data_IF_067405410445
#
_entry.id   IF_067405410445
#
_cell.length_a   1.000
_cell.length_b   1.000
_cell.length_c   1.000
_cell.angle_alpha   90.00
_cell.angle_beta   90.00
_cell.angle_gamma   90.00
#
_symmetry.space_group_name_H-M   'P 1'
#
loop_
_entity.id
_entity.type
_entity.pdbx_description
1 polymer ?
#
# COMPACT_ATOMS: atom_id res chain seq x y z
N UNK A 1 0.68 -29.44 17.51
CA UNK A 1 1.29 -28.80 16.80
C UNK A 1 0.92 -27.23 17.41
N UNK A 2 1.92 -26.29 18.02
CA UNK A 2 1.22 -24.91 17.94
C UNK A 2 2.04 -24.26 16.39
N UNK A 3 1.43 -24.51 15.69
CA UNK A 3 1.71 -23.34 14.63
C UNK A 3 1.18 -21.74 14.81
N UNK A 4 2.76 -21.48 15.37
CA UNK A 4 2.89 -20.14 15.76
C UNK A 4 3.18 -19.34 15.07
N UNK A 5 1.72 -18.45 14.77
CA UNK A 5 1.84 -17.40 14.15
C UNK A 5 3.24 -16.34 14.97
N UNK A 6 4.35 -15.63 14.61
CA UNK A 6 5.31 -14.84 15.15
C UNK A 6 4.60 -13.48 15.05
N UNK A 7 3.75 -13.16 15.95
CA UNK A 7 2.99 -11.97 16.58
C UNK A 7 4.23 -11.17 16.56
N UNK A 8 4.67 -10.70 15.43
CA UNK A 8 5.75 -9.26 15.76
C UNK A 8 5.26 -7.85 15.38
N UNK A 9 5.86 -7.07 15.81
CA UNK A 9 5.08 -5.16 15.44
C UNK A 9 5.27 -5.09 13.84
N UNK A 10 4.58 -5.13 13.53
CA UNK A 10 5.05 -4.45 11.90
C UNK A 10 5.11 -3.01 11.80
N UNK A 11 6.18 -2.31 10.81
CA UNK A 11 5.74 -1.13 11.23
C UNK A 11 4.98 -0.51 10.36
N UNK A 12 4.15 0.55 11.28
CA UNK A 12 2.98 1.24 10.12
C UNK A 12 3.53 1.39 8.58
N UNK A 13 4.60 1.88 8.07
CA UNK A 13 5.07 2.10 7.03
C UNK A 13 5.04 0.78 5.87
N UNK A 14 5.85 -0.14 6.57
CA UNK A 14 5.66 -1.60 5.70
C UNK A 14 4.37 -2.39 6.07
N UNK A 15 3.15 -1.78 6.49
CA UNK A 15 1.73 -2.21 6.05
C UNK A 15 1.35 -1.58 5.05
N UNK A 16 1.44 -0.38 5.48
CA UNK A 16 1.34 1.02 3.78
C UNK A 16 1.65 0.09 2.70
N UNK A 17 3.19 -0.16 2.61
CA UNK A 17 3.72 -0.26 1.21
C UNK A 17 2.85 -1.38 1.04
N UNK A 18 2.98 -2.43 1.83
CA UNK A 18 2.26 -4.10 1.32
C UNK A 18 0.80 -3.23 0.42
N UNK A 19 -0.20 -2.52 1.13
CA UNK A 19 -1.32 -2.21 0.70
C UNK A 19 -1.39 -1.41 -0.62
N UNK A 20 -0.28 -0.60 -0.38
CA UNK A 20 -0.29 0.37 -1.92
C UNK A 20 0.02 -0.14 -2.83
N UNK A 21 1.23 -1.67 -2.77
CA UNK A 21 1.48 -2.32 -3.75
C UNK A 21 0.67 -3.34 -3.81
N UNK A 22 -0.31 -3.48 -3.50
CA UNK A 22 -1.27 -4.79 -3.69
C UNK A 22 -2.52 -3.86 -4.45
N UNK A 23 -2.98 -2.75 -3.76
CA UNK A 23 -4.07 -1.69 -4.99
C UNK A 23 -3.61 -1.47 -6.05
N UNK A 24 -1.98 -1.02 -6.26
CA UNK A 24 -1.40 -0.78 -7.27
C UNK A 24 -1.54 -2.07 -8.48
N UNK A 25 -1.65 -3.08 -8.17
CA UNK A 25 -1.48 -4.36 -8.67
C UNK A 25 -2.92 -5.29 -8.85
N UNK A 26 -3.72 -4.14 -8.17
CA UNK A 26 -5.41 -4.52 -9.10
C UNK A 26 -5.68 -3.74 -9.66
N UNK A 27 -5.64 -2.51 -9.25
CA UNK A 27 -6.24 -1.27 -10.27
C UNK A 27 -5.31 -1.17 -11.54
N UNK A 28 -4.03 -1.32 -11.34
CA UNK A 28 -3.37 -0.58 -12.18
C UNK A 28 -2.02 0.38 -11.88
N UNK A 29 -1.61 0.71 -12.30
CA UNK A 29 -0.13 1.78 -12.49
C UNK A 29 -0.70 3.03 -12.90
N UNK A 30 -1.42 2.95 -14.08
CA UNK A 30 -1.93 4.46 -15.39
C UNK A 30 -2.73 5.17 -14.03
N UNK A 31 -3.11 6.17 -14.59
CA UNK A 31 -3.47 7.11 -14.19
C UNK A 31 -5.23 7.25 -13.56
N UNK A 32 -5.71 6.27 -13.88
CA UNK A 32 -6.93 5.69 -13.43
C UNK A 32 -6.85 4.54 -12.69
N UNK A 33 -6.34 3.83 -12.94
CA UNK A 33 -5.50 3.00 -12.12
C UNK A 33 -5.24 3.55 -10.47
N UNK A 34 -4.63 4.72 -10.63
CA UNK A 34 -3.80 5.26 -9.63
C UNK A 34 -5.19 6.12 -8.72
N UNK A 35 -5.73 6.26 -9.53
CA UNK A 35 -7.21 6.97 -8.50
C UNK A 35 -7.90 5.97 -7.75
N UNK A 36 -8.25 5.14 -8.55
CA UNK A 36 -9.05 3.42 -7.60
C UNK A 36 -8.51 2.83 -6.60
N UNK A 37 -6.86 2.94 -7.24
CA UNK A 37 -6.29 2.46 -6.18
C UNK A 37 -6.22 3.11 -4.53
N UNK A 38 -6.19 4.66 -4.63
CA UNK A 38 -6.04 5.73 -3.83
C UNK A 38 -7.70 5.94 -3.00
N UNK A 39 -8.75 5.75 -4.05
CA UNK A 39 -10.20 5.36 -3.00
C UNK A 39 -10.25 3.96 -2.34
N UNK A 40 -10.02 3.36 -3.13
CA UNK A 40 -9.54 1.55 -2.33
C UNK A 40 -8.62 1.65 -0.85
N UNK A 41 -7.62 2.50 -0.83
CA UNK A 41 -7.36 2.55 0.34
C UNK A 41 -7.69 3.57 1.34
N UNK A 42 -9.00 4.38 0.95
CA UNK A 42 -9.28 5.16 1.68
C UNK A 42 -8.14 6.86 1.94
N UNK A 43 -7.37 7.05 1.10
CA UNK A 43 -6.49 8.33 1.34
C UNK A 43 -6.45 9.07 -0.19
N UNK A 44 -5.82 10.22 0.23
CA UNK A 44 -6.07 11.01 -1.31
C UNK A 44 -5.06 10.42 -2.55
N UNK A 45 -5.14 10.93 -3.08
CA UNK A 45 -4.51 11.08 -4.51
C UNK A 45 -2.72 10.90 -4.13
N UNK A 46 -2.96 12.38 -3.80
CA UNK A 46 -1.13 13.17 -3.84
C UNK A 46 -1.07 12.38 -2.50
N UNK A 47 -1.84 11.90 -1.23
CA UNK A 47 -0.94 10.87 -0.55
C UNK A 47 -0.52 9.47 -1.04
N UNK A 48 -1.39 9.14 -2.28
CA UNK A 48 -0.50 8.01 -2.47
C UNK A 48 0.70 8.36 -3.57
N UNK A 49 0.96 9.17 -3.80
CA UNK A 49 1.64 9.79 -4.46
C UNK A 49 3.36 9.86 -3.49
N UNK A 50 2.85 10.28 -2.70
CA UNK A 50 4.22 11.02 -1.66
C UNK A 50 4.68 9.81 -1.37
N UNK A 51 3.68 8.98 -0.93
CA UNK A 51 3.85 7.15 -0.36
C UNK A 51 5.04 6.56 -1.33
N UNK A 52 4.35 7.24 -2.85
CA UNK A 52 5.16 6.42 -3.71
C UNK A 52 6.76 6.53 -3.91
N UNK A 53 6.75 8.00 -3.89
CA UNK A 53 8.16 8.65 -4.04
C UNK A 53 8.96 8.24 -2.52
N UNK A 54 8.25 8.14 -1.25
CA UNK A 54 9.49 7.69 -0.13
C UNK A 54 9.56 6.36 -0.55
N UNK A 55 8.67 5.39 -1.59
CA UNK A 55 9.26 3.68 -1.48
C UNK A 55 10.20 3.64 -2.94
N UNK A 56 10.56 4.78 -3.67
CA UNK A 56 11.06 4.29 -4.81
C UNK A 56 12.72 5.51 -4.38
N UNK A 57 12.86 5.59 -3.54
CA UNK A 57 13.99 6.62 -2.85
C UNK A 57 14.27 6.07 -1.20
#
# INVERSE_FOLDING_TARGET
>A
KRCGFEENVIPLQEVERREIAKALRLHGMNTRGKKEAAKSLGISLATLYRKMEQFSN
#
